data_IF_967264150638
#
_entry.id   IF_967264150638
#
_cell.length_a   1.000
_cell.length_b   1.000
_cell.length_c   1.000
_cell.angle_alpha   90.00
_cell.angle_beta   90.00
_cell.angle_gamma   90.00
#
_symmetry.space_group_name_H-M   'P 1'
#
loop_
_entity.id
_entity.type
_entity.pdbx_description
1 polymer ?
#
# COMPACT_ATOMS: atom_id res chain seq x y z
N UNK A 1 8.71 -16.90 15.31
CA UNK A 1 10.53 -16.34 14.70
C UNK A 1 11.37 -16.84 14.41
N UNK A 2 12.04 -16.75 13.36
CA UNK A 2 14.34 -17.11 12.77
C UNK A 2 14.90 -16.89 13.71
N UNK A 3 16.02 -17.24 14.02
CA UNK A 3 17.66 -16.45 13.97
C UNK A 3 17.70 -14.92 13.69
N UNK A 4 17.52 -14.63 12.27
CA UNK A 4 17.73 -13.24 11.49
C UNK A 4 17.11 -12.62 12.04
N UNK A 5 15.43 -12.72 12.71
CA UNK A 5 14.36 -11.86 13.42
C UNK A 5 14.94 -11.26 14.86
N UNK A 6 15.74 -12.19 15.59
CA UNK A 6 16.18 -12.36 16.93
C UNK A 6 16.76 -11.50 17.09
N UNK A 7 17.95 -11.40 16.24
CA UNK A 7 19.22 -10.97 15.94
C UNK A 7 18.96 -9.05 15.75
N UNK A 8 17.72 -9.10 14.60
CA UNK A 8 17.46 -7.65 14.25
C UNK A 8 16.70 -7.16 15.51
N UNK A 9 15.90 -7.50 16.32
CA UNK A 9 15.23 -6.96 17.02
C UNK A 9 16.25 -6.90 18.71
N UNK A 10 16.76 -7.55 18.91
CA UNK A 10 18.03 -6.99 19.87
C UNK A 10 18.85 -6.13 19.18
N UNK A 11 19.03 -6.24 18.11
CA UNK A 11 20.16 -4.86 17.26
C UNK A 11 19.06 -3.67 17.48
N UNK A 12 17.67 -3.42 17.42
CA UNK A 12 16.88 -2.37 17.41
C UNK A 12 16.77 -2.19 18.59
N UNK A 13 16.17 -2.82 19.99
CA UNK A 13 16.50 -2.44 21.59
C UNK A 13 17.69 -1.93 22.15
N UNK A 14 18.70 -2.60 21.16
CA UNK A 14 20.17 -2.19 21.74
C UNK A 14 20.21 -0.53 21.31
N UNK A 15 19.39 -0.16 20.70
CA UNK A 15 19.83 1.42 20.61
C UNK A 15 19.44 2.60 21.10
N UNK A 16 18.66 1.85 22.76
CA UNK A 16 17.98 2.58 23.63
C UNK A 16 17.59 4.19 23.47
N UNK A 17 16.58 4.06 22.12
CA UNK A 17 16.22 5.12 22.26
C UNK A 17 15.22 5.96 23.17
N UNK A 18 15.28 5.35 24.08
CA UNK A 18 14.62 6.00 25.38
C UNK A 18 12.69 5.71 25.02
N UNK A 19 12.17 4.81 24.60
CA UNK A 19 10.75 4.63 24.07
C UNK A 19 10.71 3.14 23.08
N UNK A 20 9.28 2.86 23.47
CA UNK A 20 8.53 1.71 23.33
C UNK A 20 9.30 1.52 22.00
N UNK A 21 9.08 -0.12 21.41
CA UNK A 21 9.59 -0.57 20.05
C UNK A 21 8.21 -1.27 19.79
N UNK A 22 7.67 -1.55 18.55
CA UNK A 22 6.12 -1.90 17.85
C UNK A 22 6.77 -2.95 16.88
N UNK A 23 6.09 -3.56 16.66
CA UNK A 23 6.26 -4.73 15.62
C UNK A 23 4.40 -5.01 15.26
N UNK A 24 4.54 -4.81 13.87
CA UNK A 24 3.43 -5.26 13.32
C UNK A 24 2.82 -6.79 12.98
N UNK A 25 2.06 -7.32 12.79
CA UNK A 25 1.76 -9.17 12.84
C UNK A 25 2.89 -9.97 13.16
N UNK A 26 3.81 -9.73 14.22
CA UNK A 26 4.59 -10.44 15.13
C UNK A 26 3.78 -10.96 16.03
N UNK A 27 2.95 -12.35 16.07
CA UNK A 27 2.54 -12.68 17.17
C UNK A 27 3.23 -13.02 18.39
N UNK A 28 4.61 -13.54 18.29
CA UNK A 28 5.43 -13.84 19.38
C UNK A 28 6.75 -12.83 19.61
N UNK A 29 6.48 -11.71 19.22
CA UNK A 29 7.29 -10.29 18.92
C UNK A 29 7.63 -10.71 20.30
N UNK A 30 9.37 -10.69 20.37
CA UNK A 30 9.96 -10.45 22.12
C UNK A 30 10.42 -9.70 22.80
N UNK A 31 10.87 -9.91 24.37
CA UNK A 31 11.36 -9.10 25.05
C UNK A 31 10.77 -8.15 25.08
N UNK A 32 10.84 -6.56 25.47
CA UNK A 32 10.24 -5.31 25.40
C UNK A 32 9.20 -4.65 24.11
N UNK A 33 9.22 -5.48 23.12
CA UNK A 33 8.54 -5.16 22.10
C UNK A 33 6.85 -5.21 21.70
N UNK A 34 6.06 -4.73 21.60
CA UNK A 34 4.88 -4.63 21.70
C UNK A 34 4.31 -4.92 20.31
N UNK A 35 3.31 -6.25 20.49
CA UNK A 35 2.79 -6.81 18.74
C UNK A 35 1.86 -5.58 18.98
N UNK A 36 1.41 -5.22 17.60
CA UNK A 36 0.52 -4.87 17.22
C UNK A 36 -0.34 -4.86 15.92
N UNK A 37 -1.46 -4.71 15.25
CA UNK A 37 -2.12 -5.24 14.25
C UNK A 37 -2.27 -4.22 13.22
N UNK A 38 -2.18 -4.30 11.67
CA UNK A 38 -2.54 -4.06 10.48
C UNK A 38 -3.73 -4.54 9.88
N UNK A 39 -4.86 -3.66 9.79
CA UNK A 39 -5.99 -4.24 8.86
C UNK A 39 -7.14 -3.18 8.94
N UNK A 40 -8.71 -3.69 8.94
CA UNK A 40 -9.53 -3.07 8.30
C UNK A 40 -10.48 -3.00 10.01
N UNK A 41 -9.72 -4.49 10.62
CA UNK A 41 -10.83 -4.27 11.89
C UNK A 41 -9.35 -5.05 12.56
N UNK A 42 -9.72 -4.73 14.72
CA UNK A 42 -9.06 -4.83 14.86
C UNK A 42 -9.63 -5.49 16.81
N UNK A 43 -10.94 -5.68 16.28
CA UNK A 43 -11.81 -5.79 17.79
C UNK A 43 -11.21 -6.89 18.20
N UNK A 44 -10.50 -8.24 17.74
CA UNK A 44 -10.39 -9.41 17.67
C UNK A 44 -9.07 -9.65 18.18
N UNK A 45 -8.17 -8.81 17.84
CA UNK A 45 -6.69 -8.73 18.11
C UNK A 45 -6.69 -8.12 19.56
N UNK A 46 -5.63 -9.51 19.98
CA UNK A 46 -5.19 -9.25 21.43
C UNK A 46 -3.67 -9.15 21.39
N UNK A 47 -2.89 -8.28 22.65
CA UNK A 47 -1.90 -8.29 22.81
C UNK A 47 -0.89 -9.77 23.38
N UNK A 48 0.38 -10.20 22.84
CA UNK A 48 1.01 -11.26 23.19
C UNK A 48 2.07 -11.55 24.87
N UNK A 49 1.23 -10.50 25.45
CA UNK A 49 2.11 -10.11 26.91
C UNK A 49 0.67 -9.45 28.06
N UNK A 50 1.43 -10.10 29.35
CA UNK A 50 0.11 -9.53 30.56
C UNK A 50 0.24 -8.01 30.53
N UNK A 51 0.75 -6.90 29.33
CA UNK A 51 0.88 -5.36 29.94
C UNK A 51 0.50 -5.11 28.77
N UNK A 52 -0.73 -4.01 29.15
CA UNK A 52 -1.13 -3.22 27.61
C UNK A 52 -0.35 -2.06 27.36
N UNK A 53 -0.38 -1.75 26.20
CA UNK A 53 -1.74 -1.48 25.31
C UNK A 53 -1.38 -2.85 24.21
N UNK A 54 -2.83 -3.16 23.61
CA UNK A 54 -3.33 -3.49 22.11
C UNK A 54 -3.09 -2.57 21.46
N UNK A 55 -2.35 -2.48 20.07
CA UNK A 55 -2.06 -1.65 19.44
C UNK A 55 -2.51 -2.03 18.06
N UNK A 56 -3.31 -0.79 17.60
CA UNK A 56 -3.89 -0.89 16.33
C UNK A 56 -2.82 0.14 15.03
N UNK A 57 -1.61 -0.12 14.76
CA UNK A 57 -0.52 0.37 13.50
C UNK A 57 -1.16 1.20 12.55
N UNK A 58 -1.92 0.31 11.97
CA UNK A 58 -2.62 0.48 10.74
C UNK A 58 -4.00 0.05 10.23
N UNK A 59 -5.02 1.16 10.45
CA UNK A 59 -6.24 1.12 10.16
C UNK A 59 -6.75 1.06 9.26
N UNK A 60 -6.76 0.82 7.85
CA UNK A 60 -6.89 0.54 7.02
C UNK A 60 -8.20 1.23 6.10
N UNK A 61 -7.90 2.77 5.53
CA UNK A 61 -8.78 3.73 5.11
C UNK A 61 -9.58 3.20 3.82
N UNK A 62 -8.83 2.35 3.23
CA UNK A 62 -9.49 2.05 1.86
C UNK A 62 -8.45 0.96 1.24
N UNK A 63 -8.00 1.12 0.10
CA UNK A 63 -6.76 0.24 -0.61
C UNK A 63 -5.89 0.95 -1.83
N UNK A 64 -4.58 0.51 -1.51
CA UNK A 64 -4.05 0.70 -3.57
C UNK A 64 -4.85 0.49 -4.16
N UNK A 65 -4.50 1.08 -5.61
CA UNK A 65 -4.99 0.88 -6.70
C UNK A 65 -3.84 0.10 -7.57
N UNK A 66 -4.31 -0.94 -8.35
CA UNK A 66 -3.06 -1.37 -9.35
C UNK A 66 -3.65 -1.24 -10.98
N UNK A 67 -2.38 -1.38 -11.65
CA UNK A 67 -2.44 -1.03 -13.39
C UNK A 67 -3.30 -2.23 -14.04
N UNK A 68 -4.52 -1.44 -14.45
CA UNK A 68 -5.86 -2.45 -15.27
C UNK A 68 -6.78 -3.32 -14.25
N UNK A 69 -6.65 -2.72 -12.68
CA UNK A 69 -7.40 -3.23 -11.30
C UNK A 69 -8.54 -2.54 -11.05
N UNK A 70 -9.03 -1.83 -10.30
CA UNK A 70 -10.37 -1.21 -9.91
C UNK A 70 -10.22 -0.52 -8.51
N UNK A 71 -10.89 0.50 -8.77
CA UNK A 71 -10.09 1.55 -7.57
C UNK A 71 -11.12 1.36 -6.60
N UNK A 72 -10.47 0.68 -5.23
CA UNK A 72 -10.97 0.10 -3.84
C UNK A 72 -11.24 1.11 -3.06
N UNK A 73 -12.16 1.07 -2.31
CA UNK A 73 -12.56 2.15 -1.35
C UNK A 73 -13.42 1.30 -0.36
N UNK A 74 -13.18 1.88 1.19
CA UNK A 74 -13.48 1.61 2.18
C UNK A 74 -14.68 2.18 2.45
N UNK A 75 -16.20 2.01 3.37
CA UNK A 75 -17.09 3.04 3.47
C UNK A 75 -17.11 3.75 4.61
N UNK A 76 -16.91 4.77 4.80
CA UNK A 76 -16.33 5.64 6.13
C UNK A 76 -17.71 5.07 7.58
N UNK A 77 -18.70 4.93 7.06
CA UNK A 77 -19.07 3.57 7.59
C UNK A 77 -19.15 2.86 8.58
N UNK A 78 -18.18 2.24 7.85
CA UNK A 78 -17.78 0.82 8.14
C UNK A 78 -16.11 0.71 8.97
N UNK A 79 -15.48 2.15 8.15
CA UNK A 79 -14.56 2.56 9.09
C UNK A 79 -14.33 3.26 10.71
N UNK A 80 -15.73 3.69 10.32
CA UNK A 80 -15.74 4.68 11.60
C UNK A 80 -16.55 3.25 12.48
N UNK A 81 -17.05 2.73 12.47
CA UNK A 81 -17.67 1.40 13.29
C UNK A 81 -16.59 0.41 13.61
N UNK A 82 -15.97 0.10 12.74
CA UNK A 82 -14.53 -0.79 12.95
C UNK A 82 -13.60 -0.19 14.36
N UNK A 83 -13.32 1.36 14.03
CA UNK A 83 -12.36 2.47 14.73
C UNK A 83 -13.50 1.89 16.35
N UNK A 84 -14.92 2.52 16.23
CA UNK A 84 -15.59 2.58 17.67
C UNK A 84 -15.60 1.33 18.29
N UNK A 85 -15.91 0.32 17.48
CA UNK A 85 -15.66 -0.99 18.15
C UNK A 85 -14.33 -1.39 18.64
N UNK A 86 -13.24 -1.08 17.97
CA UNK A 86 -12.13 -1.00 19.05
C UNK A 86 -12.12 -0.65 20.12
N UNK A 87 -12.12 0.90 20.00
CA UNK A 87 -12.51 1.63 21.13
C UNK A 87 -13.31 1.21 22.71
N UNK A 88 -14.15 0.33 22.46
CA UNK A 88 -15.57 0.20 23.30
C UNK A 88 -14.53 -1.39 23.47
N UNK A 89 -14.21 -2.05 22.91
CA UNK A 89 -13.52 -3.56 23.63
C UNK A 89 -12.39 -3.70 25.08
N UNK A 90 -12.59 -4.64 25.75
CA UNK A 90 -12.16 -4.96 27.06
C UNK A 90 -10.72 -4.57 27.13
N UNK A 91 -10.04 -4.27 26.85
CA UNK A 91 -8.19 -3.85 26.85
C UNK A 91 -8.10 -2.51 26.56
N UNK A 92 -7.18 -1.70 27.41
CA UNK A 92 -6.65 -0.31 27.10
C UNK A 92 -5.73 -0.34 25.85
N UNK A 93 -6.50 0.08 24.67
CA UNK A 93 -6.69 0.07 23.20
C UNK A 93 -6.07 1.31 22.47
N UNK A 94 -4.76 1.49 22.15
CA UNK A 94 -4.14 2.44 21.28
C UNK A 94 -3.99 2.17 19.57
N UNK A 95 -4.88 3.76 19.08
CA UNK A 95 -4.75 3.63 17.55
C UNK A 95 -3.52 4.38 17.52
N UNK A 96 -2.54 3.87 16.68
CA UNK A 96 -1.41 4.42 16.21
C UNK A 96 -1.41 5.66 15.19
N UNK A 97 -2.30 5.01 14.05
CA UNK A 97 -2.36 5.59 12.84
C UNK A 97 -3.74 5.40 12.11
N UNK A 98 -4.28 6.28 11.75
CA UNK A 98 -5.28 6.52 10.97
C UNK A 98 -4.93 6.42 9.47
N UNK A 99 -4.32 5.36 9.19
CA UNK A 99 -3.14 5.45 7.63
C UNK A 99 -3.65 5.82 6.62
N UNK A 100 -2.80 6.78 5.72
CA UNK A 100 -2.86 7.72 4.99
C UNK A 100 -4.28 8.59 5.64
N UNK A 101 -4.27 9.37 6.24
CA UNK A 101 -4.64 10.75 6.82
C UNK A 101 -4.65 11.89 5.40
N UNK A 102 -3.19 11.55 5.00
CA UNK A 102 -3.12 12.22 3.65
C UNK A 102 -2.38 11.33 2.68
N UNK A 103 -1.89 10.96 1.60
CA UNK A 103 -1.03 10.27 0.78
C UNK A 103 -0.39 11.09 -0.76
N UNK A 104 0.40 11.13 -0.92
CA UNK A 104 0.39 11.53 -2.59
C UNK A 104 1.01 10.97 -3.55
N UNK A 105 0.91 11.20 -4.56
CA UNK A 105 1.01 10.51 -6.02
C UNK A 105 3.01 10.21 -5.83
N UNK A 106 3.12 8.61 -6.34
CA UNK A 106 4.40 8.45 -6.54
C UNK A 106 5.36 9.04 -7.34
N UNK A 107 5.83 10.15 -7.45
CA UNK A 107 6.45 10.72 -8.31
C UNK A 107 7.80 10.29 -9.17
N UNK A 108 8.22 9.29 -8.37
CA UNK A 108 9.34 8.96 -9.02
C UNK A 108 8.91 7.55 -9.28
N UNK A 109 10.06 6.68 -10.17
CA UNK A 109 9.42 4.86 -10.54
C UNK A 109 10.33 4.65 -9.68
N UNK A 110 11.07 4.81 -8.54
CA UNK A 110 11.69 4.10 -7.64
C UNK A 110 10.58 3.91 -6.25
N UNK A 111 9.58 4.94 -6.56
CA UNK A 111 8.70 4.71 -4.89
C UNK A 111 7.28 3.95 -5.48
N UNK A 112 6.90 3.47 -6.57
CA UNK A 112 6.10 2.43 -6.99
C UNK A 112 6.22 1.11 -6.78
N UNK A 113 5.54 -0.07 -6.06
CA UNK A 113 5.19 -1.52 -6.22
C UNK A 113 5.32 -2.11 -7.52
N UNK A 114 5.58 -3.36 -7.61
CA UNK A 114 5.21 -4.15 -8.72
C UNK A 114 3.77 -4.01 -8.68
N UNK A 115 3.36 -3.38 -9.93
CA UNK A 115 2.33 -2.98 -10.23
C UNK A 115 0.82 -2.08 -9.61
N UNK A 116 1.75 -1.19 -8.67
CA UNK A 116 1.35 -0.25 -8.17
C UNK A 116 0.84 0.73 -9.37
N UNK A 117 -0.29 1.52 -8.89
CA UNK A 117 -0.46 2.64 -9.50
C UNK A 117 0.13 3.97 -8.97
N UNK A 118 1.43 4.46 -9.61
CA UNK A 118 1.30 5.93 -9.47
C UNK A 118 0.43 7.11 -8.66
N UNK A 119 -1.12 6.85 -9.03
CA UNK A 119 -2.21 7.29 -7.49
C UNK A 119 -2.35 6.34 -6.41
N UNK A 120 -1.66 6.55 -5.66
CA UNK A 120 -1.65 6.34 -4.05
C UNK A 120 -2.95 6.59 -3.20
N UNK A 121 -3.86 7.10 -3.96
CA UNK A 121 -4.95 8.19 -2.97
C UNK A 121 -5.95 6.94 -1.74
N UNK A 122 -5.37 5.62 -1.88
CA UNK A 122 -5.90 4.79 -0.79
C UNK A 122 -7.51 5.21 -0.33
N UNK A 123 -8.18 5.85 -1.48
CA UNK A 123 -9.49 6.50 -0.77
C UNK A 123 -9.48 6.92 0.83
N UNK A 124 -8.12 8.02 0.93
CA UNK A 124 -8.08 8.46 2.06
C UNK A 124 -8.88 9.34 2.66
N UNK A 125 -8.91 9.93 3.92
CA UNK A 125 -10.16 11.18 4.24
C UNK A 125 -9.42 12.50 3.44
N UNK A 126 -8.01 12.87 3.59
CA UNK A 126 -7.64 13.46 2.13
C UNK A 126 -6.99 12.69 0.90
N UNK A 127 -7.72 13.05 0.06
CA UNK A 127 -7.48 13.16 -1.35
C UNK A 127 -6.26 13.35 -1.66
N UNK A 128 -5.47 12.40 -2.79
CA UNK A 128 -4.12 12.38 -3.17
C UNK A 128 -3.80 13.81 -3.78
N UNK A 129 -4.85 14.94 -4.15
CA UNK A 129 -4.63 16.08 -4.57
C UNK A 129 -4.81 17.30 -3.14
N UNK A 130 -4.44 16.95 -2.20
CA UNK A 130 -4.83 17.82 -1.11
C UNK A 130 -6.19 17.96 -0.60
N UNK A 131 -7.31 17.73 -1.38
CA UNK A 131 -8.43 17.90 -1.33
C UNK A 131 -9.53 16.83 0.02
N UNK A 132 -10.74 17.77 0.76
CA UNK A 132 -11.07 16.81 1.77
C UNK A 132 -12.02 16.10 1.22
N UNK A 133 -11.99 14.72 1.40
CA UNK A 133 -13.13 13.72 1.03
C UNK A 133 -14.17 13.42 1.91
N UNK A 134 -15.48 14.51 1.68
CA UNK A 134 -15.84 13.94 2.22
C UNK A 134 -17.27 13.55 1.68
N UNK A 135 -17.61 12.00 1.87
CA UNK A 135 -18.23 12.59 3.90
C UNK A 135 -17.20 12.28 4.82
N UNK A 136 -15.79 11.01 4.55
CA UNK A 136 -14.98 10.30 5.17
C UNK A 136 -14.15 11.28 6.40
N UNK A 137 -13.51 12.32 5.67
CA UNK A 137 -12.55 12.82 6.81
C UNK A 137 -13.94 13.78 7.86
N UNK A 138 -14.70 14.39 7.29
CA UNK A 138 -16.25 14.93 8.22
C UNK A 138 -16.28 14.04 9.37
N UNK A 139 -16.82 12.74 9.39
CA UNK A 139 -17.37 11.61 9.82
C UNK A 139 -16.14 11.03 11.18
N UNK A 140 -14.80 10.76 10.41
CA UNK A 140 -14.02 10.54 11.42
C UNK A 140 -12.98 12.25 11.98
N UNK A 141 -13.19 12.72 11.73
CA UNK A 141 -13.30 14.45 12.53
C UNK A 141 -13.95 14.50 13.45
N UNK A 142 -15.44 14.46 13.45
CA UNK A 142 -16.01 14.14 14.43
C UNK A 142 -16.32 12.96 15.30
N UNK A 143 -15.72 11.83 14.96
CA UNK A 143 -15.62 10.86 15.72
C UNK A 143 -14.72 10.67 16.16
N UNK A 144 -13.07 11.39 15.91
CA UNK A 144 -11.94 11.71 16.61
C UNK A 144 -11.98 12.57 18.06
N UNK A 145 -13.16 13.64 17.49
CA UNK A 145 -13.47 14.71 18.52
C UNK A 145 -14.09 13.87 20.16
N UNK A 146 -15.09 13.50 19.31
CA UNK A 146 -16.16 12.11 20.20
C UNK A 146 -15.31 11.64 21.37
N UNK A 147 -14.56 10.71 20.57
CA UNK A 147 -13.49 9.87 21.46
C UNK A 147 -12.57 10.89 22.63
N UNK A 148 -12.16 12.03 22.05
CA UNK A 148 -11.11 13.18 22.75
C UNK A 148 -12.04 13.72 23.93
N UNK A 149 -13.60 13.42 23.78
CA UNK A 149 -14.22 14.39 24.82
C UNK A 149 -14.45 13.05 25.67
N UNK A 150 -14.39 12.12 25.70
CA UNK A 150 -14.25 10.40 26.24
C UNK A 150 -13.40 9.86 27.19
N UNK A 151 -11.73 10.68 26.42
CA UNK A 151 -10.34 10.28 27.29
C UNK A 151 -10.48 10.04 28.50
N UNK A 152 -10.70 11.32 29.40
CA UNK A 152 -10.77 11.44 30.98
C UNK A 152 -11.60 9.81 31.64
N UNK A 153 -12.62 9.27 30.42
CA UNK A 153 -12.90 8.20 30.80
C UNK A 153 -12.33 6.84 30.55
N UNK A 154 -12.19 6.99 29.43
CA UNK A 154 -11.32 5.72 28.52
C UNK A 154 -9.66 5.33 28.76
N UNK A 155 -9.18 6.03 29.60
CA UNK A 155 -7.71 6.35 30.12
C UNK A 155 -7.27 5.65 31.41
N UNK A 156 -8.54 6.11 32.54
CA UNK A 156 -8.50 5.28 34.20
C UNK A 156 -9.06 4.13 34.06
N UNK A 157 -9.70 3.32 33.35
CA UNK A 157 -10.57 2.30 33.82
C UNK A 157 -11.20 1.39 32.35
N UNK A 158 -10.78 -0.07 32.76
CA UNK A 158 -11.42 -1.08 31.59
C UNK A 158 -12.91 -0.91 31.14
N UNK A 159 -13.50 -1.42 29.99
CA UNK A 159 -14.73 -0.86 29.48
C UNK A 159 -15.25 -2.08 30.59
N UNK A 160 -16.67 -1.75 30.86
CA UNK A 160 -17.74 -2.61 31.03
C UNK A 160 -18.50 -2.90 29.88
N UNK A 161 -18.13 -4.14 29.73
CA UNK A 161 -19.63 -4.32 28.30
C UNK A 161 -20.75 -5.10 29.02
N UNK A 162 -21.82 -4.75 28.55
CA UNK A 162 -23.11 -5.19 28.67
C UNK A 162 -24.01 -5.12 28.13
N UNK A 163 -24.32 -6.76 27.58
CA UNK A 163 -24.94 -7.20 26.73
C UNK A 163 -26.65 -6.47 26.80
N UNK A 164 -27.08 -6.20 25.67
CA UNK A 164 -28.76 -5.98 25.60
C UNK A 164 -29.50 -6.66 24.64
N UNK A 165 -28.53 -8.16 24.40
CA UNK A 165 -29.35 -9.30 22.63
C UNK A 165 -28.29 -9.35 22.49
N UNK A 166 -28.91 -10.42 21.32
CA UNK A 166 -28.12 -11.66 20.63
C UNK A 166 -26.74 -10.58 19.70
N UNK A 167 -27.29 -9.56 19.70
CA UNK A 167 -26.16 -8.98 18.73
C UNK A 167 -25.93 -7.40 19.08
N UNK A 168 -26.64 -7.15 20.42
CA UNK A 168 -26.34 -5.91 20.96
C UNK A 168 -25.36 -5.93 22.15
N UNK A 169 -24.65 -4.87 22.00
CA UNK A 169 -23.84 -4.41 23.04
C UNK A 169 -23.80 -2.98 22.67
N UNK A 170 -23.69 -2.19 23.98
CA UNK A 170 -23.72 -1.10 24.51
C UNK A 170 -22.30 -0.10 25.57
N UNK A 171 -21.85 0.45 24.51
CA UNK A 171 -20.83 1.95 24.77
C UNK A 171 -21.59 2.76 24.15
N UNK A 172 -21.27 4.03 25.13
CA UNK A 172 -22.22 4.93 24.90
C UNK A 172 -21.52 6.34 24.48
N UNK A 173 -21.91 6.78 23.10
CA UNK A 173 -22.43 8.10 22.81
C UNK A 173 -22.60 8.24 21.19
N UNK A 174 -23.07 9.58 20.68
CA UNK A 174 -23.92 9.81 19.99
C UNK A 174 -23.51 10.92 18.68
N UNK A 175 -24.08 11.26 17.41
CA UNK A 175 -22.99 12.12 16.56
C UNK A 175 -23.54 12.96 15.66
N UNK A 176 -22.79 13.46 14.57
CA UNK A 176 -23.75 14.63 13.37
C UNK A 176 -22.54 14.97 12.46
N UNK A 177 -23.02 15.79 11.52
CA UNK A 177 -22.37 16.20 10.14
C UNK A 177 -22.69 17.10 9.66
N UNK A 178 -21.88 17.60 7.90
CA UNK A 178 -20.61 17.15 7.69
C UNK A 178 -21.04 18.36 6.04
N UNK A 179 -19.70 18.11 5.40
CA UNK A 179 -19.62 19.60 4.27
C UNK A 179 -18.32 18.97 3.19
N UNK A 180 -17.62 19.62 2.19
CA UNK A 180 -17.47 19.91 0.69
C UNK A 180 -16.73 20.49 0.02
N UNK A 181 -16.02 20.20 -1.35
CA UNK A 181 -14.82 21.49 -1.73
C UNK A 181 -15.06 20.78 -3.83
N UNK A 182 -13.82 21.29 -4.08
CA UNK A 182 -13.80 21.60 -5.83
C UNK A 182 -12.99 22.71 -6.29
N UNK A 183 -12.34 22.68 -7.55
CA UNK A 183 -11.39 22.02 -8.59
C UNK A 183 -10.88 22.77 -9.30
N UNK A 184 -10.40 22.12 -10.58
CA UNK A 184 -9.09 23.01 -11.45
C UNK A 184 -9.48 22.75 -12.88
N UNK A 185 -8.56 23.23 -13.48
CA UNK A 185 -8.43 24.01 -15.22
C UNK A 185 -7.28 23.17 -16.42
N UNK A 186 -7.34 23.90 -16.89
CA UNK A 186 -6.71 22.83 -18.47
C UNK A 186 -5.31 23.67 -19.44
N UNK A 187 -5.07 22.52 -19.60
CA UNK A 187 -3.35 22.22 -20.55
C UNK A 187 -3.64 22.57 -22.04
N UNK A 188 -1.86 23.21 -22.48
CA UNK A 188 -1.35 22.67 -24.12
C UNK A 188 -0.67 22.11 -24.44
N UNK A 189 -0.39 20.85 -25.06
CA UNK A 189 1.03 20.48 -24.92
C UNK A 189 1.73 20.40 -26.53
N UNK A 190 3.20 19.87 -26.47
CA UNK A 190 4.01 19.63 -27.33
C UNK A 190 4.32 18.37 -27.55
N UNK A 191 5.22 17.90 -28.58
CA UNK A 191 5.67 16.28 -28.95
C UNK A 191 6.71 16.04 -29.65
N UNK A 192 7.79 14.77 -28.62
CA UNK A 192 8.68 14.28 -29.83
C UNK A 192 8.95 12.65 -29.49
N UNK A 193 9.63 12.10 -30.67
CA UNK A 193 9.56 10.58 -30.84
C UNK A 193 10.77 10.27 -30.73
N UNK A 194 10.44 9.31 -29.76
CA UNK A 194 11.73 8.61 -29.48
C UNK A 194 12.32 7.63 -30.69
N UNK A 195 13.65 7.44 -30.79
CA UNK A 195 13.97 6.59 -32.54
C UNK A 195 15.12 5.45 -31.84
N UNK A 196 14.35 4.16 -32.28
CA UNK A 196 15.06 2.67 -31.58
C UNK A 196 16.22 3.01 -31.89
N UNK A 197 16.91 3.62 -33.35
CA UNK A 197 17.98 3.31 -34.06
C UNK A 197 18.94 4.16 -33.37
N UNK A 198 18.55 4.87 -31.95
CA UNK A 198 19.58 5.86 -31.58
C UNK A 198 20.34 5.10 -30.31
N UNK A 199 19.98 3.84 -30.03
CA UNK A 199 20.73 3.05 -29.21
C UNK A 199 22.43 2.90 -29.31
N UNK A 200 23.00 3.93 -29.39
CA UNK A 200 24.61 4.02 -29.94
C UNK A 200 25.24 2.66 -29.47
N UNK A 201 25.99 2.36 -29.97
CA UNK A 201 27.16 1.48 -29.87
C UNK A 201 27.98 1.51 -28.00
N UNK A 202 28.34 2.49 -28.35
CA UNK A 202 28.60 2.90 -26.60
C UNK A 202 27.53 2.32 -25.48
N UNK A 203 26.33 2.54 -25.96
CA UNK A 203 25.67 1.52 -24.39
C UNK A 203 25.01 0.19 -24.29
N UNK A 204 25.83 -0.50 -25.19
CA UNK A 204 25.33 -2.05 -25.66
C UNK A 204 26.09 -2.55 -24.41
N UNK A 205 25.96 -4.05 -23.92
CA UNK A 205 26.54 -4.81 -23.54
C UNK A 205 26.12 -6.18 -24.32
N UNK A 206 27.38 -6.69 -24.60
CA UNK A 206 27.34 -8.18 -25.33
C UNK A 206 27.54 -9.35 -24.03
N UNK A 207 26.26 -9.98 -24.56
CA UNK A 207 27.09 -11.36 -23.60
C UNK A 207 26.53 -12.72 -24.16
N UNK A 208 27.05 -13.91 -23.47
CA UNK A 208 26.41 -15.10 -24.34
C UNK A 208 25.40 -15.55 -23.50
N UNK A 209 24.16 -15.00 -23.85
CA UNK A 209 22.75 -15.51 -22.67
C UNK A 209 22.04 -14.26 -22.47
N UNK A 210 20.87 -14.66 -21.96
CA UNK A 210 20.04 -13.72 -21.44
C UNK A 210 20.59 -13.04 -20.11
N UNK A 211 20.28 -12.18 -19.94
CA UNK A 211 20.58 -11.83 -17.67
C UNK A 211 19.23 -11.29 -17.26
N UNK A 212 19.04 -11.24 -16.04
CA UNK A 212 17.69 -10.80 -15.77
C UNK A 212 17.57 -9.78 -15.35
N UNK A 213 16.22 -8.72 -15.22
CA UNK A 213 16.34 -7.25 -15.17
C UNK A 213 16.37 -6.54 -13.99
N UNK A 214 17.27 -7.82 -12.55
CA UNK A 214 17.47 -6.52 -11.78
C UNK A 214 18.28 -5.92 -11.26
N UNK A 215 18.14 -4.81 -11.18
CA UNK A 215 19.06 -3.81 -11.28
C UNK A 215 19.18 -3.03 -13.30
N UNK A 216 18.61 -1.59 -13.55
CA UNK A 216 18.91 -0.33 -13.89
C UNK A 216 17.88 0.63 -14.15
N UNK A 217 17.14 0.20 -15.08
CA UNK A 217 16.06 0.60 -15.40
C UNK A 217 14.70 0.09 -15.73
N UNK A 218 13.50 1.42 -15.42
CA UNK A 218 12.07 0.59 -15.89
C UNK A 218 12.10 -0.28 -17.03
N UNK A 219 13.32 0.24 -17.97
CA UNK A 219 13.49 -0.66 -19.45
C UNK A 219 14.60 -1.16 -19.65
N UNK A 220 14.98 -2.20 -20.23
CA UNK A 220 15.61 -2.88 -20.83
C UNK A 220 15.56 -3.70 -22.56
N UNK A 221 16.65 -3.18 -22.96
CA UNK A 221 16.44 -3.61 -24.29
C UNK A 221 17.53 -4.46 -24.83
N UNK A 222 16.67 -5.88 -24.94
CA UNK A 222 17.04 -7.23 -25.93
C UNK A 222 17.13 -7.11 -27.09
N UNK A 223 18.35 -6.80 -27.78
CA UNK A 223 18.82 -7.09 -29.33
C UNK A 223 19.52 -8.01 -29.46
N UNK A 224 19.32 -9.14 -31.01
CA UNK A 224 19.56 -9.91 -31.63
C UNK A 224 19.69 -10.22 -33.03
N UNK A 225 20.49 -10.46 -33.81
CA UNK A 225 20.82 -11.08 -34.80
C UNK A 225 20.11 -12.10 -35.19
N UNK A 226 19.32 -12.28 -36.46
CA UNK A 226 19.32 -13.90 -37.06
C UNK A 226 19.28 -13.77 -38.25
N UNK A 227 20.55 -14.46 -39.04
CA UNK A 227 20.78 -14.15 -40.28
C UNK A 227 19.92 -15.69 -41.17
N UNK A 228 18.75 -15.48 -41.83
CA UNK A 228 18.09 -16.12 -42.41
C UNK A 228 18.79 -16.43 -44.32
N UNK A 229 19.01 -17.18 -44.59
CA UNK A 229 19.30 -18.03 -45.92
C UNK A 229 18.57 -18.02 -47.22
N UNK A 230 19.00 -17.00 -48.11
CA UNK A 230 18.11 -16.77 -49.22
C UNK A 230 17.68 -18.75 -49.95
N UNK A 231 18.49 -19.63 -49.16
CA UNK A 231 17.47 -20.87 -49.53
C UNK A 231 15.96 -20.88 -48.90
N UNK A 232 15.65 -20.42 -47.51
CA UNK A 232 14.81 -20.99 -46.86
C UNK A 232 12.94 -21.10 -47.55
N UNK A 233 13.06 -21.62 -47.47
CA UNK A 233 11.49 -22.59 -47.72
C UNK A 233 10.34 -21.35 -47.34
N UNK A 234 10.56 -20.81 -45.82
CA UNK A 234 9.15 -19.63 -46.02
C UNK A 234 9.44 -18.57 -46.63
N UNK A 235 10.53 -18.08 -47.59
CA UNK A 235 10.71 -16.61 -48.53
C UNK A 235 9.60 -17.04 -49.63
N UNK A 236 9.74 -18.08 -49.95
CA UNK A 236 9.27 -18.78 -51.15
C UNK A 236 7.91 -19.50 -51.50
N UNK A 237 7.60 -19.48 -50.10
CA UNK A 237 6.03 -20.41 -50.06
C UNK A 237 5.21 -19.57 -49.45
N UNK A 238 5.20 -18.54 -49.37
CA UNK A 238 4.43 -17.60 -48.64
C UNK A 238 3.85 -18.19 -47.08
N UNK A 239 4.29 -19.29 -46.16
CA UNK A 239 4.11 -19.28 -45.11
C UNK A 239 4.95 -18.15 -44.31
N UNK A 240 4.35 -17.82 -43.07
CA UNK A 240 4.98 -16.95 -42.55
C UNK A 240 6.11 -17.45 -41.31
N UNK A 241 7.01 -17.08 -41.05
CA UNK A 241 8.04 -17.78 -39.62
C UNK A 241 7.21 -17.42 -38.40
N UNK A 242 7.53 -18.01 -37.58
CA UNK A 242 6.98 -17.93 -36.04
C UNK A 242 8.09 -17.32 -35.01
N UNK A 243 7.98 -16.59 -34.54
CA UNK A 243 9.10 -15.64 -33.13
C UNK A 243 8.29 -15.93 -31.83
N UNK A 244 8.82 -17.20 -30.92
CA UNK A 244 8.13 -16.91 -29.94
C UNK A 244 9.16 -16.22 -29.11
N UNK A 245 8.63 -15.53 -27.64
CA UNK A 245 9.15 -14.66 -26.98
C UNK A 245 8.73 -14.50 -25.31
N UNK A 246 8.97 -15.55 -24.59
CA UNK A 246 8.31 -15.77 -23.48
C UNK A 246 9.52 -14.92 -22.33
N UNK A 247 8.70 -13.99 -21.73
CA UNK A 247 9.49 -13.24 -20.70
C UNK A 247 8.73 -13.30 -19.03
N UNK A 248 9.43 -12.78 -18.07
CA UNK A 248 9.06 -12.62 -16.69
C UNK A 248 8.83 -11.24 -15.81
N UNK A 249 8.87 -10.01 -17.64
CA UNK A 249 8.41 -8.66 -17.51
C UNK A 249 7.12 -8.72 -17.05
N UNK A 250 6.81 -7.15 -16.96
CA UNK A 250 5.36 -6.60 -16.53
C UNK A 250 5.13 -6.29 -18.07
N UNK A 251 5.69 -6.16 -18.83
CA UNK A 251 5.32 -6.08 -20.10
C UNK A 251 6.79 -6.39 -21.78
N UNK A 252 6.69 -6.37 -22.64
CA UNK A 252 7.28 -6.69 -23.62
C UNK A 252 7.15 -6.34 -25.01
N UNK A 253 7.55 -5.51 -25.74
CA UNK A 253 7.44 -4.62 -26.82
C UNK A 253 8.37 -5.66 -28.14
N UNK A 254 8.02 -6.04 -29.21
CA UNK A 254 8.78 -6.60 -29.81
C UNK A 254 8.84 -6.16 -31.25
N UNK A 255 10.31 -5.27 -31.74
CA UNK A 255 10.46 -4.66 -33.18
C UNK A 255 11.24 -5.80 -33.51
N UNK A 256 10.97 -5.86 -34.87
CA UNK A 256 11.65 -6.47 -35.85
C UNK A 256 11.70 -5.65 -37.12
N UNK A 257 13.10 -5.18 -37.29
CA UNK A 257 13.79 -4.58 -38.24
C UNK A 257 13.37 -2.62 -38.28
N UNK A 258 13.51 -2.40 -36.59
CA UNK A 258 12.77 -1.04 -36.03
C UNK A 258 11.26 -0.75 -36.40
N UNK A 259 10.50 -1.97 -36.49
CA UNK A 259 9.06 -1.57 -36.80
C UNK A 259 8.37 -2.80 -35.97
#
# INVERSE_FOLDING_TARGET
MTNVCIVQILTAVGLNMGVPWVMCKEDDAPGPVINAWNGFYCDAFSHNKPYPPSLWVEACSGWFTEFGGTIHRCPVQDLAFAVTHFGTSNEFKVMANDQYTYDSTMEEPTMDGPFITTSYDYDAPIDEYGLIRGPKHGLLKELRRAIKLCEHALVPSDPTVTSLGTYQQVGFLWPCILSKARKLCNFSWETYNEDISSLGESSRITVPGLLEHLNVTSYLWYTTSVDISLLESFLRGGRKSTLDANSVGHALHVFINGQ
#
